data_IF_603391058915
#
_entry.id   IF_603391058915
#
_cell.length_a   1.000
_cell.length_b   1.000
_cell.length_c   1.000
_cell.angle_alpha   90.00
_cell.angle_beta   90.00
_cell.angle_gamma   90.00
#
_symmetry.space_group_name_H-M   'P 1'
#
loop_
_entity.id
_entity.type
_entity.pdbx_description
1 polymer ?
#
# COMPACT_ATOMS: atom_id res chain seq x y z
N UNK A 1 10.92 -4.91 17.12
CA UNK A 1 9.52 -5.03 16.90
C UNK A 1 9.66 -6.80 17.09
N UNK A 2 8.95 -6.70 18.09
CA UNK A 2 8.05 -7.89 17.99
C UNK A 2 7.44 -9.10 17.04
N UNK A 3 6.90 -9.82 16.83
CA UNK A 3 6.23 -10.34 15.58
C UNK A 3 4.76 -10.72 16.37
N UNK A 4 3.68 -11.01 15.28
CA UNK A 4 2.69 -10.97 15.84
C UNK A 4 2.61 -12.30 16.33
N UNK A 5 1.64 -12.57 17.48
CA UNK A 5 1.72 -14.32 18.31
C UNK A 5 0.97 -15.22 17.37
N UNK A 6 0.70 -15.38 16.34
CA UNK A 6 0.04 -15.85 15.50
C UNK A 6 0.67 -15.65 14.07
N UNK A 7 1.86 -15.60 14.02
CA UNK A 7 2.91 -15.47 12.67
C UNK A 7 3.12 -16.70 12.42
N UNK A 8 3.45 -17.83 13.04
CA UNK A 8 3.90 -19.19 12.91
C UNK A 8 2.54 -20.12 11.97
N UNK A 9 0.87 -19.56 12.49
CA UNK A 9 0.48 -20.30 12.16
C UNK A 9 -0.21 -19.44 10.63
N UNK A 10 0.08 -18.12 10.57
CA UNK A 10 -0.32 -17.59 9.16
C UNK A 10 0.72 -18.05 8.24
N UNK A 11 2.14 -18.18 8.70
CA UNK A 11 3.29 -18.94 8.07
C UNK A 11 3.32 -20.53 7.87
N UNK A 12 2.32 -21.17 8.11
CA UNK A 12 2.38 -22.94 7.69
C UNK A 12 1.10 -21.90 6.88
N UNK A 13 -0.60 -21.26 7.29
CA UNK A 13 -0.93 -21.33 6.10
C UNK A 13 -0.75 -21.04 5.07
N UNK A 14 0.19 -19.83 4.45
CA UNK A 14 1.08 -19.43 3.39
C UNK A 14 2.06 -20.49 2.61
N UNK A 15 2.63 -21.06 3.20
CA UNK A 15 3.37 -22.21 3.00
C UNK A 15 2.42 -23.09 2.24
N UNK A 16 0.90 -23.53 2.48
CA UNK A 16 0.42 -24.42 2.36
C UNK A 16 -0.28 -24.16 0.80
N UNK A 17 -0.73 -22.73 1.02
CA UNK A 17 -1.02 -21.93 0.09
C UNK A 17 -0.25 -21.78 -1.52
N UNK A 18 0.69 -22.02 -1.37
CA UNK A 18 1.86 -21.96 -2.23
C UNK A 18 2.73 -23.45 -2.38
N UNK A 19 1.84 -24.67 -2.04
CA UNK A 19 2.85 -25.85 -2.09
C UNK A 19 2.43 -26.32 -3.81
N UNK A 20 1.45 -26.29 -4.29
CA UNK A 20 1.11 -26.59 -5.75
C UNK A 20 1.50 -25.38 -6.79
N UNK A 21 2.16 -24.88 -6.16
CA UNK A 21 2.05 -23.19 -7.46
C UNK A 21 3.62 -23.35 -7.74
N UNK A 22 3.54 -22.66 -8.85
CA UNK A 22 5.45 -21.95 -9.07
C UNK A 22 5.95 -21.31 -8.06
N UNK A 23 5.45 -20.78 -6.80
CA UNK A 23 5.88 -20.01 -5.88
C UNK A 23 6.51 -20.76 -4.78
N UNK A 24 6.43 -21.96 -4.56
CA UNK A 24 6.33 -23.19 -3.95
C UNK A 24 7.86 -22.82 -2.61
N UNK A 25 7.40 -22.44 -1.75
CA UNK A 25 8.57 -22.13 -0.78
C UNK A 25 9.19 -23.08 -0.06
N UNK A 26 10.70 -23.58 -0.07
CA UNK A 26 11.48 -24.35 0.83
C UNK A 26 11.49 -23.68 2.32
N UNK A 27 11.93 -22.51 2.40
CA UNK A 27 11.70 -21.79 3.69
C UNK A 27 10.97 -20.29 3.59
N UNK A 28 10.47 -20.12 4.63
CA UNK A 28 9.49 -18.96 4.98
C UNK A 28 9.96 -18.09 5.94
N UNK A 29 10.49 -16.97 6.11
CA UNK A 29 10.93 -16.27 6.94
C UNK A 29 10.28 -14.71 6.97
N UNK A 30 9.40 -14.52 8.52
CA UNK A 30 9.11 -13.56 8.55
C UNK A 30 9.86 -12.41 9.00
N UNK A 31 9.37 -11.26 8.31
CA UNK A 31 10.03 -9.63 7.87
C UNK A 31 9.21 -8.68 8.95
N UNK A 32 10.12 -7.93 9.14
CA UNK A 32 9.34 -6.88 10.55
C UNK A 32 9.35 -5.50 9.43
N UNK A 33 7.65 -4.80 9.68
CA UNK A 33 7.43 -3.63 9.18
C UNK A 33 6.78 -3.54 8.50
N UNK A 34 5.63 -4.37 8.51
CA UNK A 34 4.32 -4.35 7.75
C UNK A 34 2.88 -4.31 8.97
N UNK A 35 2.57 -3.02 8.99
CA UNK A 35 1.54 -2.62 10.03
C UNK A 35 0.42 -3.57 9.39
N UNK A 36 -0.45 -3.28 8.16
CA UNK A 36 -1.54 -3.95 7.83
C UNK A 36 -1.42 -5.45 7.58
N UNK A 37 -0.19 -6.00 7.02
CA UNK A 37 0.02 -7.25 6.21
C UNK A 37 0.97 -8.11 6.70
N UNK A 38 1.09 -9.40 6.77
CA UNK A 38 2.14 -10.10 6.97
C UNK A 38 2.94 -10.11 6.22
N UNK A 39 4.42 -10.15 6.73
CA UNK A 39 5.36 -10.00 5.59
C UNK A 39 6.23 -11.06 5.45
N UNK A 40 6.48 -11.58 4.65
CA UNK A 40 7.72 -12.97 4.49
C UNK A 40 8.80 -12.84 3.56
N UNK A 41 9.59 -13.34 3.77
CA UNK A 41 10.62 -13.74 2.75
C UNK A 41 10.52 -15.32 2.56
N UNK A 42 10.46 -15.47 1.12
CA UNK A 42 10.43 -16.95 0.63
C UNK A 42 11.29 -17.16 0.05
N UNK A 43 11.73 -18.44 0.24
CA UNK A 43 13.10 -19.18 -0.95
C UNK A 43 12.50 -19.87 -1.50
N UNK A 44 12.61 -19.81 -2.75
CA UNK A 44 11.53 -20.45 -3.77
C UNK A 44 12.44 -21.90 -3.82
N UNK A 45 11.72 -23.08 -4.00
CA UNK A 45 12.08 -24.42 -4.26
C UNK A 45 12.84 -24.32 -5.55
N UNK A 46 12.09 -24.08 -6.22
CA UNK A 46 12.42 -23.86 -7.89
C UNK A 46 12.97 -22.43 -8.10
N UNK A 47 13.42 -21.95 -9.00
CA UNK A 47 14.02 -20.60 -9.29
C UNK A 47 12.50 -19.93 -10.34
N UNK A 48 12.39 -19.15 -10.03
CA UNK A 48 11.52 -18.71 -11.85
C UNK A 48 12.38 -18.52 -12.86
N UNK A 49 11.63 -18.49 -14.27
CA UNK A 49 12.05 -18.30 -15.31
C UNK A 49 12.91 -17.35 -15.48
N UNK A 50 13.14 -15.92 -14.74
CA UNK A 50 13.86 -15.22 -14.85
C UNK A 50 14.73 -15.50 -14.16
N UNK A 51 15.42 -16.39 -13.36
CA UNK A 51 16.10 -16.52 -12.29
C UNK A 51 15.94 -16.29 -11.22
N UNK A 52 15.15 -15.54 -10.75
CA UNK A 52 14.19 -15.26 -9.29
C UNK A 52 14.78 -16.42 -7.95
N UNK A 53 15.20 -16.67 -6.83
CA UNK A 53 15.25 -17.25 -5.83
C UNK A 53 14.45 -16.72 -4.61
N UNK A 54 14.63 -16.04 -4.22
CA UNK A 54 14.05 -15.39 -3.50
C UNK A 54 12.66 -14.17 -3.84
N UNK A 55 11.63 -14.46 -2.57
CA UNK A 55 10.53 -13.76 -3.10
C UNK A 55 10.13 -13.25 -1.52
N UNK A 56 9.14 -11.74 -1.89
CA UNK A 56 8.14 -11.05 -1.18
C UNK A 56 6.96 -11.51 -0.96
N UNK A 57 6.43 -11.88 0.34
CA UNK A 57 5.27 -12.53 0.26
C UNK A 57 4.24 -11.62 1.48
N UNK A 58 3.25 -10.93 0.85
CA UNK A 58 2.07 -9.74 1.66
C UNK A 58 1.38 -11.03 1.72
N UNK A 59 0.66 -11.39 3.06
CA UNK A 59 -0.35 -12.13 3.06
C UNK A 59 -1.32 -11.04 4.25
N UNK A 60 -2.64 -10.94 3.83
CA UNK A 60 -3.72 -10.04 4.52
C UNK A 60 -4.60 -11.09 4.64
N UNK A 61 -5.30 -10.86 5.94
CA UNK A 61 -5.87 -11.26 6.90
C UNK A 61 -7.09 -9.89 6.95
N UNK A 62 -8.65 -10.37 7.76
CA UNK A 62 -9.10 -9.17 8.46
C UNK A 62 -8.86 -8.31 9.32
N UNK A 63 -8.01 -8.01 9.39
CA UNK A 63 -7.12 -7.62 10.74
C UNK A 63 -5.72 -6.51 10.19
N UNK A 64 -4.96 -5.83 10.98
CA UNK A 64 -3.84 -5.78 10.98
C UNK A 64 -3.02 -6.72 11.45
N UNK A 65 -1.39 -6.57 10.87
CA UNK A 65 -0.60 -7.84 11.40
C UNK A 65 -0.19 -7.09 12.54
N UNK A 66 -0.14 -5.79 12.64
CA UNK A 66 0.65 -5.06 14.28
C UNK A 66 -0.80 -4.95 15.06
N UNK A 67 -2.14 -5.19 14.75
CA UNK A 67 -3.10 -4.69 16.03
C UNK A 67 -3.96 -6.04 15.63
N UNK A 68 -4.29 -7.16 15.71
CA UNK A 68 -5.82 -8.37 15.30
C UNK A 68 -7.11 -7.14 15.54
N UNK A 69 -7.14 -6.26 16.59
CA UNK A 69 -8.58 -5.45 17.05
C UNK A 69 -9.24 -4.74 16.25
N UNK A 70 -7.72 -4.29 15.29
CA UNK A 70 -8.02 -3.20 14.24
C UNK A 70 -8.72 -3.98 13.38
N UNK A 71 -9.85 -3.74 12.44
CA UNK A 71 -10.59 -4.96 11.43
C UNK A 71 -10.08 -4.34 10.11
N UNK A 72 -9.60 -5.18 9.31
CA UNK A 72 -9.60 -4.80 7.34
C UNK A 72 -10.40 -4.86 6.89
N UNK A 73 -11.14 -4.21 5.85
CA UNK A 73 -12.02 -5.28 4.96
C UNK A 73 -11.43 -5.94 4.37
N UNK A 74 -11.63 -7.06 4.34
CA UNK A 74 -11.79 -8.78 3.68
C UNK A 74 -13.18 -8.48 2.73
N UNK A 75 -12.79 -8.96 1.78
CA UNK A 75 -14.86 -9.60 1.60
C UNK A 75 -14.89 -10.68 1.35
N UNK A 76 -14.84 -11.29 2.72
CA UNK A 76 -15.42 -11.63 3.75
C UNK A 76 -16.24 -11.33 4.84
N UNK A 77 -16.39 -10.05 5.25
CA UNK A 77 -17.31 -9.29 5.74
C UNK A 77 -18.41 -9.04 5.47
N UNK A 78 -19.27 -10.22 6.51
CA UNK A 78 -20.39 -10.41 6.23
C UNK A 78 -20.94 -8.73 6.55
N UNK A 79 -21.54 -8.29 5.66
CA UNK A 79 -22.70 -6.78 6.17
C UNK A 79 -23.78 -7.25 7.14
N UNK A 80 -23.99 -6.59 8.22
CA UNK A 80 -25.38 -7.11 8.88
C UNK A 80 -26.51 -6.70 7.39
N UNK A 81 -27.94 -7.76 7.79
CA UNK A 81 -28.43 -7.57 6.93
C UNK A 81 -29.26 -6.25 6.33
N UNK A 82 -29.13 -5.69 5.47
CA UNK A 82 -29.90 -4.63 4.79
C UNK A 82 -30.61 -6.06 3.45
N UNK A 83 -31.85 -5.48 3.53
CA UNK A 83 -32.79 -6.43 2.57
C UNK A 83 -32.82 -5.99 1.33
N UNK A 84 -31.69 -6.71 0.71
CA UNK A 84 -31.62 -6.32 -1.24
C UNK A 84 -30.97 -7.19 -1.71
N UNK A 85 -31.63 -8.70 -1.70
CA UNK A 85 -31.67 -9.73 -2.69
C UNK A 85 -31.13 -9.42 -3.56
N UNK A 86 -29.88 -9.98 -4.63
CA UNK A 86 -29.94 -9.83 -5.60
C UNK A 86 -28.76 -9.15 -6.19
N UNK A 87 -27.59 -9.30 -6.34
CA UNK A 87 -26.71 -9.17 -7.36
C UNK A 87 -25.19 -9.28 -6.44
N UNK A 88 -24.55 -10.01 -5.84
CA UNK A 88 -23.68 -10.06 -5.03
C UNK A 88 -22.81 -11.48 -5.29
N UNK A 89 -22.56 -11.74 -6.65
CA UNK A 89 -21.15 -13.08 -6.76
C UNK A 89 -20.05 -11.85 -7.21
N UNK A 90 -19.82 -11.45 -5.91
CA UNK A 90 -18.48 -10.16 -6.03
C UNK A 90 -17.58 -10.44 -5.84
N UNK A 91 -16.60 -9.70 -6.53
CA UNK A 91 -15.31 -9.47 -6.45
C UNK A 91 -14.42 -8.99 -5.45
N UNK A 92 -13.98 -9.75 -4.59
CA UNK A 92 -12.89 -8.78 -3.47
C UNK A 92 -12.52 -7.87 -3.67
N UNK A 93 -13.06 -6.80 -3.00
CA UNK A 93 -13.03 -5.18 -2.60
C UNK A 93 -11.94 -5.00 -1.20
N UNK A 94 -10.46 -5.94 -1.24
CA UNK A 94 -9.43 -6.07 -0.13
C UNK A 94 -8.97 -4.95 -0.60
N UNK A 95 -7.87 -4.29 0.34
CA UNK A 95 -6.80 -3.48 -0.21
C UNK A 95 -5.77 -3.59 -0.92
N UNK A 96 -5.45 -5.20 -1.29
CA UNK A 96 -4.52 -5.99 -1.72
C UNK A 96 -5.19 -5.92 -3.01
N UNK A 97 -6.43 -6.44 -3.22
CA UNK A 97 -7.10 -5.82 -4.57
C UNK A 97 -6.85 -4.75 -5.15
N UNK A 98 -6.78 -3.66 -4.84
CA UNK A 98 -6.18 -2.72 -5.44
C UNK A 98 -4.85 -2.13 -5.90
N UNK A 99 -4.07 -2.37 -4.43
CA UNK A 99 -2.59 -2.34 -4.32
C UNK A 99 -1.92 -3.56 -5.52
N UNK A 100 -2.58 -4.65 -5.64
CA UNK A 100 -2.28 -5.93 -6.46
C UNK A 100 -2.40 -5.20 -8.17
N UNK A 101 -3.63 -4.81 -8.46
CA UNK A 101 -3.53 -4.14 -9.70
C UNK A 101 -2.94 -2.79 -10.10
N UNK A 102 -2.63 -2.01 -8.95
CA UNK A 102 -1.73 -1.17 -9.17
C UNK A 102 0.07 -1.13 -9.83
N UNK A 103 -0.21 -2.40 -8.86
CA UNK A 103 1.39 -3.25 -9.04
C UNK A 103 1.75 -3.48 -10.70
N UNK A 104 0.88 -4.25 -10.88
CA UNK A 104 0.26 -4.68 -12.04
C UNK A 104 0.70 -3.81 -13.14
N UNK A 105 0.35 -2.50 -13.31
CA UNK A 105 0.03 -1.54 -14.10
C UNK A 105 0.91 -0.33 -14.23
N UNK A 106 1.51 -0.19 -12.59
CA UNK A 106 3.10 0.29 -12.23
C UNK A 106 4.06 0.02 -12.99
N UNK A 107 3.81 -1.37 -13.19
CA UNK A 107 5.51 -2.18 -13.56
C UNK A 107 5.46 -2.05 -15.42
N UNK A 108 4.59 -1.26 -15.82
CA UNK A 108 4.78 -1.23 -17.09
C UNK A 108 5.05 0.48 -17.40
N UNK A 109 5.25 1.13 -16.44
CA UNK A 109 5.71 2.35 -16.32
C UNK A 109 7.19 2.51 -16.26
N UNK A 110 8.08 3.17 -16.85
CA UNK A 110 9.76 3.15 -17.05
C UNK A 110 9.82 3.72 -16.04
N UNK A 111 11.25 3.05 -15.33
CA UNK A 111 11.70 3.53 -14.47
C UNK A 111 12.22 5.14 -14.54
N UNK A 112 12.27 5.90 -13.61
CA UNK A 112 12.81 7.25 -13.18
C UNK A 112 14.04 7.22 -13.30
N UNK A 113 15.02 7.14 -14.24
CA UNK A 113 16.29 7.02 -14.19
C UNK A 113 16.98 8.44 -14.12
N UNK A 114 17.96 8.68 -12.98
CA UNK A 114 19.43 9.64 -13.33
C UNK A 114 20.80 8.79 -12.97
N UNK A 115 21.93 9.96 -12.78
CA UNK A 115 23.03 9.69 -12.59
C UNK A 115 23.25 8.80 -11.36
N UNK A 116 22.31 9.48 -10.28
CA UNK A 116 22.25 8.61 -8.73
C UNK A 116 21.44 7.41 -8.37
N UNK A 117 20.04 7.40 -9.06
CA UNK A 117 19.39 6.80 -8.70
C UNK A 117 18.46 6.22 -10.01
N UNK A 118 17.84 4.85 -9.93
CA UNK A 118 16.50 4.25 -10.27
C UNK A 118 15.48 4.48 -9.44
N UNK A 119 13.95 4.84 -9.94
CA UNK A 119 13.02 5.39 -8.95
C UNK A 119 12.08 3.74 -9.65
N UNK A 120 11.45 3.18 -9.30
CA UNK A 120 10.75 1.79 -9.51
C UNK A 120 9.87 1.49 -8.58
N UNK A 121 8.68 0.88 -9.00
CA UNK A 121 7.78 -0.14 -7.93
C UNK A 121 8.38 -1.64 -8.09
N UNK A 122 8.41 -1.98 -6.94
CA UNK A 122 8.88 -3.63 -7.03
C UNK A 122 7.92 -4.44 -8.31
N UNK A 123 8.61 -5.40 -8.86
CA UNK A 123 7.41 -6.16 -9.54
C UNK A 123 6.44 -7.13 -8.95
N UNK A 124 5.12 -6.87 -9.26
CA UNK A 124 4.36 -8.26 -8.76
C UNK A 124 4.11 -9.38 -9.66
N UNK A 125 4.65 -10.23 -9.47
CA UNK A 125 4.90 -11.80 -9.70
C UNK A 125 3.10 -12.77 -9.41
N UNK A 126 2.32 -12.27 -8.61
CA UNK A 126 1.65 -13.41 -8.57
C UNK A 126 0.82 -12.13 -7.23
N UNK A 127 -0.86 -13.02 -8.03
CA UNK A 127 -1.62 -12.25 -6.62
C UNK A 127 -2.87 -13.16 -6.49
N UNK A 128 -2.70 -13.92 -5.49
CA UNK A 128 -4.36 -14.86 -5.56
C UNK A 128 -5.26 -14.02 -4.78
N UNK A 129 -6.58 -13.74 -5.09
CA UNK A 129 -7.38 -13.12 -4.19
C UNK A 129 -8.46 -13.82 -4.04
N UNK A 130 -8.45 -15.43 -3.70
CA UNK A 130 -8.82 -16.13 -2.95
C UNK A 130 -8.12 -16.31 -1.44
N UNK A 131 -7.02 -16.20 -1.64
CA UNK A 131 -6.07 -16.09 -0.39
C UNK A 131 -5.93 -14.77 0.20
N UNK A 132 -5.88 -14.06 -0.64
CA UNK A 132 -5.39 -12.49 -0.30
C UNK A 132 -4.04 -12.21 -0.34
N UNK A 133 -2.68 -13.42 -0.96
CA UNK A 133 -1.76 -13.23 -0.94
C UNK A 133 -1.17 -12.79 -2.14
N UNK A 134 -0.21 -12.09 -2.01
CA UNK A 134 0.92 -11.32 -3.18
C UNK A 134 2.17 -12.03 -2.59
N UNK A 135 2.73 -12.36 -4.43
CA UNK A 135 4.27 -12.47 -4.77
C UNK A 135 5.01 -11.72 -5.06
N UNK A 136 5.41 -10.88 -4.88
CA UNK A 136 6.66 -9.87 -5.45
C UNK A 136 7.66 -9.92 -5.06
N UNK A 137 8.60 -9.23 -6.09
CA UNK A 137 10.33 -8.85 -6.29
C UNK A 137 10.59 -8.58 -4.90
N UNK A 138 11.60 -9.61 -4.10
CA UNK A 138 12.71 -9.33 -2.90
C UNK A 138 14.04 -8.46 -3.31
N UNK A 139 13.91 -7.37 -2.48
CA UNK A 139 14.93 -6.45 -2.77
C UNK A 139 15.62 -6.38 -1.97
N UNK A 140 16.64 -7.57 -1.81
CA UNK A 140 17.65 -7.85 -0.70
C UNK A 140 18.47 -6.45 -0.21
N UNK A 141 19.11 -6.56 1.28
CA UNK A 141 19.97 -5.52 1.66
C UNK A 141 19.07 -4.11 1.98
N UNK A 142 17.92 -4.34 1.56
CA UNK A 142 16.69 -2.97 1.08
C UNK A 142 16.70 -2.03 3.04
N UNK A 143 16.70 -0.98 2.59
CA UNK A 143 16.87 0.42 3.95
C UNK A 143 15.56 1.06 3.21
N UNK A 144 14.59 1.35 4.38
CA UNK A 144 13.69 2.53 3.98
C UNK A 144 14.25 3.62 3.79
N UNK A 145 13.70 4.58 3.26
CA UNK A 145 13.86 5.98 2.61
C UNK A 145 14.28 6.68 4.20
N UNK A 146 13.97 6.85 4.78
CA UNK A 146 13.64 7.51 6.25
C UNK A 146 14.89 6.65 7.12
N UNK A 147 15.41 5.67 7.17
CA UNK A 147 16.38 5.02 7.75
C UNK A 147 17.72 5.15 6.73
N UNK A 148 17.83 5.30 5.46
CA UNK A 148 18.22 5.68 4.63
C UNK A 148 19.04 7.81 5.03
N UNK A 149 17.94 8.40 5.19
CA UNK A 149 18.52 9.54 5.60
C UNK A 149 18.86 9.86 6.73
N UNK A 150 18.48 9.01 7.67
CA UNK A 150 18.95 9.39 9.10
C UNK A 150 20.49 8.66 9.16
N UNK A 151 20.81 7.41 8.56
CA UNK A 151 21.88 7.32 8.42
C UNK A 151 22.99 7.59 7.72
N UNK A 152 22.76 8.71 6.35
CA UNK A 152 23.77 8.85 5.41
C UNK A 152 23.64 10.78 5.32
N UNK A 153 22.51 11.35 5.70
CA UNK A 153 22.45 12.82 5.76
C UNK A 153 21.96 13.48 6.57
N UNK A 154 23.65 13.41 7.63
CA UNK A 154 23.50 14.28 9.00
C UNK A 154 23.50 15.95 8.54
N UNK A 155 23.16 16.74 9.37
CA UNK A 155 23.78 17.81 9.30
C UNK A 155 24.92 18.09 8.80
N UNK A 156 25.89 17.47 8.94
CA UNK A 156 27.30 17.50 8.45
C UNK A 156 27.61 16.86 7.54
N UNK A 157 26.29 16.77 6.38
CA UNK A 157 26.68 15.80 5.15
C UNK A 157 27.75 16.62 4.08
N UNK A 158 28.52 15.58 3.81
CA UNK A 158 30.06 16.44 2.64
C UNK A 158 28.97 16.66 1.78
N UNK A 159 29.95 17.69 0.71
CA UNK A 159 29.08 18.39 -0.26
C UNK A 159 28.60 17.08 -1.54
N UNK A 160 29.66 16.22 -1.09
CA UNK A 160 29.36 15.20 -2.64
C UNK A 160 28.10 14.33 -1.96
N UNK A 161 27.71 14.27 -0.71
CA UNK A 161 26.33 13.74 -1.00
C UNK A 161 25.05 14.68 -0.64
N UNK A 162 25.32 15.99 -1.20
CA UNK A 162 23.87 16.60 -0.93
C UNK A 162 23.78 16.51 -2.31
N UNK A 163 24.96 16.82 -3.38
CA UNK A 163 24.07 15.82 -4.82
C UNK A 163 23.30 14.54 -5.19
N UNK A 164 24.04 13.83 -4.44
CA UNK A 164 23.00 12.82 -4.20
C UNK A 164 21.95 12.93 -3.38
N UNK A 165 21.89 13.30 -2.72
CA UNK A 165 20.40 13.94 -1.89
C UNK A 165 19.28 14.63 -2.65
N UNK A 166 20.03 15.71 -4.00
CA UNK A 166 19.17 16.42 -4.82
C UNK A 166 18.88 15.12 -6.36
N UNK A 167 20.09 14.57 -6.28
CA UNK A 167 19.89 13.35 -7.65
C UNK A 167 18.52 12.55 -6.88
N UNK A 168 18.66 12.44 -5.62
CA UNK A 168 17.37 10.97 -5.16
C UNK A 168 16.14 11.54 -5.10
N UNK A 169 15.95 12.97 -4.40
CA UNK A 169 14.87 14.06 -4.28
C UNK A 169 14.18 13.98 -6.22
N UNK A 170 14.90 14.36 -7.12
CA UNK A 170 14.84 14.57 -8.34
C UNK A 170 14.69 12.89 -8.82
N UNK A 171 14.69 12.52 -8.81
CA UNK A 171 14.59 10.79 -9.02
C UNK A 171 13.20 10.57 -8.79
N UNK A 172 12.92 10.82 -7.43
CA UNK A 172 11.52 10.94 -6.50
C UNK A 172 10.11 11.79 -6.98
N UNK A 173 11.13 12.10 -7.18
CA UNK A 173 10.03 13.69 -8.05
C UNK A 173 9.45 13.30 -9.73
N UNK A 174 9.79 12.71 -10.24
CA UNK A 174 10.53 12.36 -11.71
C UNK A 174 9.30 11.21 -12.24
N UNK A 175 9.30 10.25 -11.00
CA UNK A 175 8.73 9.32 -10.51
C UNK A 175 7.16 9.47 -10.28
N UNK A 176 6.92 10.32 -9.42
CA UNK A 176 5.72 10.68 -8.76
C UNK A 176 4.92 11.67 -9.87
N UNK A 177 5.60 12.45 -10.59
CA UNK A 177 5.28 13.13 -11.73
C UNK A 177 4.71 11.66 -12.41
N UNK A 178 5.09 11.05 -13.27
CA UNK A 178 4.95 9.68 -14.02
C UNK A 178 3.79 8.88 -13.39
N UNK A 179 3.38 8.52 -12.25
CA UNK A 179 2.49 8.08 -11.54
C UNK A 179 1.34 9.05 -11.27
N UNK A 180 1.32 10.42 -10.95
CA UNK A 180 0.32 11.56 -11.55
C UNK A 180 -0.20 11.67 -12.98
N UNK A 181 0.56 11.56 -13.95
CA UNK A 181 -0.01 11.34 -15.21
C UNK A 181 -0.56 10.36 -15.75
N UNK A 182 -0.07 8.88 -15.08
CA UNK A 182 -0.67 7.70 -15.22
C UNK A 182 -2.17 8.04 -14.06
N UNK A 183 -2.11 8.30 -13.43
CA UNK A 183 -3.26 8.09 -12.19
C UNK A 183 -4.48 9.31 -12.97
N UNK A 184 -4.11 9.99 -13.61
CA UNK A 184 -4.82 11.00 -14.31
C UNK A 184 -5.85 10.15 -15.70
N UNK A 185 -5.02 9.61 -16.30
CA UNK A 185 -5.68 8.77 -17.28
C UNK A 185 -6.23 7.52 -16.81
N UNK A 186 -5.70 7.04 -15.77
CA UNK A 186 -6.45 5.57 -15.32
C UNK A 186 -8.00 6.29 -14.51
N UNK A 187 -8.49 7.57 -13.95
CA UNK A 187 -8.77 8.54 -13.44
C UNK A 187 -10.41 9.25 -14.67
N UNK A 188 -9.93 8.66 -15.54
CA UNK A 188 -10.79 9.22 -16.37
C UNK A 188 -11.39 7.95 -17.55
N UNK A 189 -10.60 6.97 -17.35
CA UNK A 189 -11.10 5.42 -17.55
C UNK A 189 -12.85 5.53 -17.26
N UNK A 190 -13.56 5.01 -18.07
CA UNK A 190 -15.17 4.51 -18.15
C UNK A 190 -15.03 2.56 -18.10
N UNK A 191 -13.53 2.15 -18.11
CA UNK A 191 -13.68 0.41 -18.36
C UNK A 191 -14.18 -0.02 -17.73
N UNK A 192 -15.19 -1.10 -17.55
CA UNK A 192 -15.27 -1.97 -16.68
C UNK A 192 -14.20 -2.78 -15.68
N UNK A 193 -14.30 -2.71 -14.30
CA UNK A 193 -13.05 -3.30 -13.94
C UNK A 193 -11.94 -2.68 -13.61
N UNK A 194 -11.85 -1.37 -14.52
CA UNK A 194 -10.70 -0.29 -14.20
C UNK A 194 -10.47 -0.45 -12.84
N UNK A 195 -8.85 -0.11 -12.52
CA UNK A 195 -8.76 0.72 -11.14
C UNK A 195 -9.80 1.63 -10.94
N UNK A 196 -10.19 2.62 -11.58
CA UNK A 196 -10.35 3.91 -10.91
C UNK A 196 -11.96 3.03 -10.32
N UNK A 197 -12.69 2.19 -11.16
CA UNK A 197 -14.25 1.44 -10.82
C UNK A 197 -13.76 0.48 -9.61
N UNK A 198 -12.62 -0.18 -9.21
CA UNK A 198 -12.21 -0.98 -8.06
C UNK A 198 -12.25 -0.30 -6.96
N UNK A 199 -11.20 1.07 -7.01
CA UNK A 199 -11.08 1.94 -5.84
C UNK A 199 -12.72 2.74 -5.61
N UNK A 200 -13.25 3.06 -6.87
CA UNK A 200 -14.48 3.76 -5.99
C UNK A 200 -15.27 2.92 -5.33
N UNK A 201 -15.54 1.39 -5.44
CA UNK A 201 -16.69 0.25 -5.32
C UNK A 201 -15.91 -0.38 -3.75
N UNK A 202 -14.75 0.30 -3.23
CA UNK A 202 -14.06 0.00 -2.05
C UNK A 202 -14.56 0.89 -0.96
N UNK A 203 -15.71 1.19 -0.76
CA UNK A 203 -16.15 2.29 -0.13
C UNK A 203 -15.17 2.47 1.62
N UNK A 204 -14.80 1.46 2.10
CA UNK A 204 -14.61 0.94 3.55
C UNK A 204 -13.35 1.49 3.77
N UNK A 205 -12.54 1.48 2.50
CA UNK A 205 -11.14 2.22 2.78
C UNK A 205 -11.19 3.47 2.08
N UNK A 206 -11.98 3.85 1.61
CA UNK A 206 -12.01 5.28 1.57
C UNK A 206 -12.58 6.16 2.93
N UNK A 207 -13.97 5.13 3.33
CA UNK A 207 -14.03 5.77 4.77
C UNK A 207 -12.75 5.57 5.84
N UNK A 208 -12.08 4.49 5.93
CA UNK A 208 -11.10 4.46 6.70
C UNK A 208 -9.55 5.56 6.39
N UNK A 209 -9.41 5.75 5.25
CA UNK A 209 -8.74 7.07 5.22
C UNK A 209 -9.18 8.17 5.73
N UNK A 210 -10.74 8.31 4.99
CA UNK A 210 -11.54 9.65 5.46
C UNK A 210 -11.12 9.75 7.06
N UNK A 211 -11.43 8.77 8.00
CA UNK A 211 -11.79 9.03 9.27
C UNK A 211 -10.13 9.49 9.96
N UNK A 212 -8.74 8.73 9.55
CA UNK A 212 -7.72 8.73 9.44
C UNK A 212 -7.05 9.94 9.26
N UNK A 213 -7.44 10.84 8.53
CA UNK A 213 -6.80 12.32 7.82
C UNK A 213 -7.63 13.37 8.38
N UNK A 214 -8.79 13.31 8.42
CA UNK A 214 -9.95 14.22 8.94
C UNK A 214 -10.39 14.19 9.84
N UNK A 215 -10.57 13.14 10.62
CA UNK A 215 -11.57 13.20 11.95
C UNK A 215 -10.31 12.85 12.76
N UNK A 216 -9.63 12.75 12.52
CA UNK A 216 -8.28 12.77 13.65
C UNK A 216 -8.01 13.95 13.50
N UNK A 217 -7.34 14.47 12.69
CA UNK A 217 -7.07 16.04 12.35
C UNK A 217 -7.96 16.72 13.18
N UNK A 218 -9.24 16.47 13.22
CA UNK A 218 -9.86 17.23 14.14
C UNK A 218 -9.50 17.10 15.39
N UNK A 219 -9.77 15.66 15.72
CA UNK A 219 -9.78 15.42 17.39
C UNK A 219 -8.46 16.20 17.36
N UNK A 220 -7.17 15.73 16.98
CA UNK A 220 -5.83 17.08 17.35
C UNK A 220 -6.15 18.18 17.60
N UNK A 221 -7.23 18.89 17.75
CA UNK A 221 -7.53 20.30 17.70
C UNK A 221 -8.36 20.59 18.98
N UNK A 222 -9.23 19.45 19.37
CA UNK A 222 -9.34 19.50 20.83
C UNK A 222 -8.23 18.68 21.92
N UNK A 223 -7.42 17.73 21.35
CA UNK A 223 -6.51 17.77 21.88
C UNK A 223 -5.42 18.79 22.53
N UNK A 224 -5.39 19.35 21.64
CA UNK A 224 -4.21 20.76 21.88
C UNK A 224 -4.72 21.91 21.58
N UNK A 225 -5.82 22.61 21.91
CA UNK A 225 -6.24 23.91 21.71
C UNK A 225 -5.61 24.72 21.98
N UNK A 226 -4.42 24.98 22.84
CA UNK A 226 -3.39 25.89 22.82
C UNK A 226 -2.91 26.45 21.75
N UNK A 227 -2.51 25.72 20.72
CA UNK A 227 -1.98 25.51 19.49
C UNK A 227 -2.51 25.68 18.63
N UNK A 228 -3.87 24.70 18.30
CA UNK A 228 -4.44 24.58 17.39
C UNK A 228 -5.91 25.26 17.23
N UNK A 229 -6.91 25.69 18.63
CA UNK A 229 -7.72 26.13 18.93
C UNK A 229 -8.33 27.37 17.20
N UNK A 230 -7.73 28.15 17.69
CA UNK A 230 -7.44 29.49 16.03
C UNK A 230 -8.14 28.46 14.90
N UNK A 231 -7.17 27.43 14.50
CA UNK A 231 -7.36 26.36 13.07
C UNK A 231 -8.94 25.65 13.04
N UNK A 232 -9.34 25.85 13.98
CA UNK A 232 -10.83 24.50 14.13
C UNK A 232 -11.76 24.69 13.11
N UNK A 233 -11.66 26.21 12.83
CA UNK A 233 -12.64 26.69 11.29
C UNK A 233 -12.06 25.70 10.09
N UNK A 234 -10.77 25.85 10.30
CA UNK A 234 -10.29 25.66 8.68
C UNK A 234 -10.05 24.12 8.76
N UNK A 235 -9.83 23.29 9.47
CA UNK A 235 -10.06 21.86 9.73
C UNK A 235 -11.24 21.38 9.52
N UNK A 236 -12.73 21.78 10.00
CA UNK A 236 -13.76 22.09 9.73
C UNK A 236 -14.24 21.96 8.22
N UNK A 237 -13.80 22.81 7.65
CA UNK A 237 -14.01 23.02 6.04
C UNK A 237 -13.39 22.22 5.12
N UNK A 238 -12.11 21.95 5.66
CA UNK A 238 -11.70 20.94 5.02
C UNK A 238 -12.11 19.45 5.02
N UNK A 239 -12.54 18.99 6.01
CA UNK A 239 -13.37 18.08 6.34
C UNK A 239 -14.94 17.76 5.64
N UNK A 240 -15.62 19.15 5.61
CA UNK A 240 -16.74 19.03 5.09
C UNK A 240 -16.09 19.36 3.47
N UNK A 241 -15.45 19.90 2.52
CA UNK A 241 -14.83 19.56 1.42
C UNK A 241 -14.77 18.83 1.12
N UNK A 242 -13.92 17.42 2.06
CA UNK A 242 -13.65 16.39 1.42
C UNK A 242 -14.96 15.34 1.72
N UNK A 243 -16.10 15.57 2.36
CA UNK A 243 -16.96 14.68 2.79
C UNK A 243 -18.06 14.89 1.07
N UNK A 244 -18.05 16.07 1.09
CA UNK A 244 -18.57 16.44 -0.72
C UNK A 244 -18.03 16.26 -1.88
N UNK A 245 -16.80 15.89 -1.36
CA UNK A 245 -16.07 14.89 -2.44
C UNK A 245 -16.13 13.40 -2.67
N UNK A 246 -16.34 12.98 -1.38
CA UNK A 246 -16.83 11.74 -1.57
C UNK A 246 -17.69 11.41 -2.00
N UNK A 247 -19.03 12.01 -2.15
CA UNK A 247 -20.59 12.10 -2.87
C UNK A 247 -20.12 12.64 -4.36
N UNK A 248 -19.14 12.66 -5.00
CA UNK A 248 -19.62 13.18 -6.28
C UNK A 248 -18.47 12.55 -7.00
N UNK A 249 -18.55 11.47 -7.76
CA UNK A 249 -17.72 10.63 -8.37
C UNK A 249 -16.80 10.63 -9.19
N UNK A 250 -16.97 12.43 -9.87
CA UNK A 250 -16.46 13.26 -10.91
C UNK A 250 -14.98 13.70 -10.15
N UNK A 251 -14.96 13.76 -9.01
CA UNK A 251 -14.22 14.30 -8.12
C UNK A 251 -13.21 13.43 -7.77
N UNK A 252 -13.25 12.11 -8.00
CA UNK A 252 -12.67 11.23 -7.42
C UNK A 252 -11.32 10.41 -8.37
N UNK A 253 -10.62 10.49 -7.80
CA UNK A 253 -8.78 10.29 -8.72
C UNK A 253 -8.39 9.24 -7.89
N UNK A 254 -7.45 8.77 -8.51
CA UNK A 254 -6.57 7.95 -7.77
C UNK A 254 -5.46 8.57 -7.28
N UNK A 255 -5.40 8.05 -6.39
CA UNK A 255 -4.16 8.50 -5.50
C UNK A 255 -3.17 7.50 -5.08
N UNK A 256 -2.05 8.16 -4.19
CA UNK A 256 -0.61 7.35 -3.95
C UNK A 256 -1.54 6.67 -1.98
N UNK A 257 -1.90 8.08 -1.84
CA UNK A 257 -2.56 7.86 -0.23
C UNK A 257 -1.46 7.91 0.64
N UNK A 258 -0.19 7.62 0.05
CA UNK A 258 0.78 7.16 1.64
C UNK A 258 2.44 7.19 1.33
N UNK A 259 2.56 7.96 0.31
CA UNK A 259 4.40 8.65 -0.08
C UNK A 259 4.73 9.42 0.89
N UNK A 260 5.63 8.60 1.47
CA UNK A 260 6.41 8.86 2.69
C UNK A 260 7.77 8.56 2.73
N UNK A 261 8.80 8.58 3.53
CA UNK A 261 10.04 8.21 3.33
C UNK A 261 9.57 7.16 4.34
N UNK A 262 9.06 6.32 4.73
CA UNK A 262 9.07 5.37 6.07
C UNK A 262 8.69 3.87 5.03
N UNK A 263 8.63 3.96 3.43
CA UNK A 263 8.65 2.91 2.94
C UNK A 263 9.38 2.98 1.88
#
# INVERSE_FOLDING_TARGET
MSFPDNIDEISSLVQTELADTPFQVQTLTPLAGGNANFVFLGKLVQPLQDGTHEILLKHGEAYTSSNQSFQLPTSRCVCPPLPLRGFLDSVPNSVQVVESKCLSQLSNLAAATNEWCSVRTPKLHHFDASTNTQVQEYLPDSIDLKNYALKYFSPQTPLALKEQCLGLGRGLGSWLRQFHTWAAAESASAATGSLRQIAMDNHQLQQIKHSTYYEWALSMVDKYPEILAEAKSVFQEIKEMADDELKDDSKLHVVHGDFWTGK
#
